data_IF_996763416526
#
_entry.id   IF_996763416526
#
_cell.length_a   1.000
_cell.length_b   1.000
_cell.length_c   1.000
_cell.angle_alpha   90.00
_cell.angle_beta   90.00
_cell.angle_gamma   90.00
#
_symmetry.space_group_name_H-M   'P 1'
#
loop_
_entity.id
_entity.type
_entity.pdbx_description
1 polymer ?
#
# COMPACT_ATOMS: atom_id res chain seq x y z
N UNK A 1 4.38 4.63 -18.05
CA UNK A 1 3.82 3.33 -17.32
C UNK A 1 5.46 3.64 -16.48
N UNK A 2 5.45 2.84 -15.45
CA UNK A 2 6.80 2.70 -14.54
C UNK A 2 7.35 1.38 -15.31
N UNK A 3 8.39 1.07 -16.00
CA UNK A 3 9.02 0.53 -16.46
C UNK A 3 10.03 -0.28 -15.40
N UNK A 4 9.27 -1.21 -14.21
CA UNK A 4 10.44 -1.88 -13.14
C UNK A 4 9.79 -1.88 -12.22
N UNK A 5 10.26 -2.27 -10.96
CA UNK A 5 9.83 -2.23 -8.97
C UNK A 5 10.29 -0.89 -8.71
N UNK A 6 9.68 -0.39 -7.59
CA UNK A 6 9.75 0.68 -6.54
C UNK A 6 9.36 0.36 -5.39
N UNK A 7 9.50 0.64 -4.42
CA UNK A 7 9.71 0.65 -2.82
C UNK A 7 8.91 2.36 -2.96
N UNK A 8 7.97 2.80 -1.98
CA UNK A 8 7.43 3.91 -1.82
C UNK A 8 7.59 3.70 0.05
N UNK A 9 7.90 4.99 0.10
CA UNK A 9 7.74 5.44 2.02
C UNK A 9 8.15 6.67 2.21
N UNK A 10 7.08 7.41 2.97
CA UNK A 10 6.64 8.28 3.65
C UNK A 10 5.48 8.93 2.82
N UNK A 11 4.74 7.95 1.92
CA UNK A 11 3.64 8.12 0.88
C UNK A 11 1.84 8.38 2.25
N UNK A 12 1.33 9.78 2.04
CA UNK A 12 0.10 10.06 3.02
C UNK A 12 -0.82 9.72 2.51
N UNK A 13 -0.95 9.70 1.27
CA UNK A 13 -2.16 10.02 0.61
C UNK A 13 -2.27 8.29 -0.13
N UNK A 14 -1.85 7.91 -0.24
CA UNK A 14 -2.04 6.11 -1.26
C UNK A 14 -1.58 6.55 -2.43
N UNK A 15 -0.41 7.25 -3.03
CA UNK A 15 -0.05 7.54 -4.37
C UNK A 15 -0.59 6.42 -5.20
N UNK A 16 -0.21 5.12 -4.93
CA UNK A 16 0.08 4.00 -5.90
C UNK A 16 -1.44 4.20 -6.56
N UNK A 17 -2.75 4.39 -5.89
CA UNK A 17 -3.93 4.58 -6.90
C UNK A 17 -4.16 4.88 -7.58
N UNK A 18 -3.11 6.12 -8.23
CA UNK A 18 -3.04 6.37 -9.58
C UNK A 18 -2.03 5.78 -10.52
N UNK A 19 -1.74 4.42 -10.33
CA UNK A 19 -0.82 3.30 -10.67
C UNK A 19 -1.81 2.75 -11.49
N UNK A 20 -1.24 2.22 -12.86
CA UNK A 20 -2.66 1.63 -13.46
C UNK A 20 -3.31 -0.20 -13.00
N UNK A 21 -4.33 -0.46 -12.64
CA UNK A 21 -5.07 -1.03 -12.34
C UNK A 21 -4.26 -2.79 -12.19
N UNK A 22 -3.50 -2.97 -13.14
CA UNK A 22 -3.12 -4.67 -13.06
C UNK A 22 -1.03 -4.31 -12.55
N UNK A 23 -1.17 -3.32 -11.83
CA UNK A 23 0.08 -2.95 -11.26
C UNK A 23 0.27 -3.77 -10.11
N UNK A 24 0.93 -4.96 -9.91
CA UNK A 24 1.30 -5.35 -8.63
C UNK A 24 1.81 -4.82 -7.13
N UNK A 25 0.61 -4.94 -6.12
CA UNK A 25 1.20 -3.92 -4.99
C UNK A 25 2.10 -5.18 -3.91
N UNK A 26 2.27 -4.63 -2.76
CA UNK A 26 2.83 -5.40 -1.59
C UNK A 26 2.74 -4.19 -0.63
N UNK A 27 1.88 -4.21 0.40
CA UNK A 27 1.75 -2.92 1.21
C UNK A 27 1.49 -3.62 2.45
N UNK A 28 2.29 -2.93 3.39
CA UNK A 28 2.57 -3.52 5.07
C UNK A 28 2.19 -1.97 5.77
N UNK A 29 2.03 -2.21 6.76
CA UNK A 29 1.42 -0.86 7.72
C UNK A 29 2.32 -2.02 9.28
N UNK A 30 2.64 -0.72 10.41
CA UNK A 30 3.28 -1.59 11.50
C UNK A 30 4.24 -2.63 11.37
N UNK A 31 5.06 -2.74 10.61
CA UNK A 31 6.04 -3.50 10.07
C UNK A 31 7.10 -4.49 11.37
N UNK A 32 6.93 -5.69 11.36
CA UNK A 32 7.70 -5.73 12.66
C UNK A 32 7.17 -5.82 14.37
N UNK A 33 6.22 -5.23 13.76
CA UNK A 33 5.00 -5.26 15.62
C UNK A 33 4.05 -6.11 15.47
N UNK A 34 3.26 -6.37 16.69
CA UNK A 34 2.19 -7.36 17.04
C UNK A 34 0.94 -6.63 16.45
N UNK A 35 0.90 -5.15 15.79
CA UNK A 35 -0.33 -4.68 14.82
C UNK A 35 -0.12 -4.68 13.42
N UNK A 36 0.69 -5.96 12.94
CA UNK A 36 1.51 -5.94 11.61
C UNK A 36 -0.19 -5.76 10.68
N UNK A 37 0.08 -4.54 9.35
CA UNK A 37 -0.83 -5.23 8.58
C UNK A 37 -0.68 -5.71 7.44
N UNK A 38 -0.63 -6.65 6.34
CA UNK A 38 -0.35 -7.37 5.20
C UNK A 38 -1.11 -6.96 4.49
N UNK A 39 -0.89 -6.64 2.90
CA UNK A 39 -1.99 -6.88 1.87
C UNK A 39 -1.25 -6.63 0.70
N UNK A 40 -1.35 -7.80 -0.24
CA UNK A 40 -0.75 -7.86 -1.35
C UNK A 40 -2.18 -8.36 -2.72
N UNK A 41 -1.77 -7.83 -3.71
CA UNK A 41 -3.04 -7.82 -5.33
C UNK A 41 -2.35 -7.32 -6.34
N UNK A 42 -3.10 -7.10 -6.93
CA UNK A 42 -3.26 -5.94 -8.18
C UNK A 42 -3.58 -4.63 -7.51
N UNK A 43 -3.19 -3.54 -8.21
CA UNK A 43 -4.01 -1.91 -7.28
C UNK A 43 -5.11 -2.11 -7.86
N UNK A 44 -5.64 -2.63 -8.66
CA UNK A 44 -7.14 -2.70 -9.07
C UNK A 44 -8.14 -3.81 -8.31
N UNK A 45 -7.65 -4.53 -7.46
CA UNK A 45 -7.87 -5.54 -6.74
C UNK A 45 -8.09 -5.17 -5.20
N UNK A 46 -7.03 -4.88 -4.64
CA UNK A 46 -6.78 -4.40 -3.57
C UNK A 46 -6.43 -3.13 -2.86
N UNK A 47 -6.64 -2.24 -3.84
CA UNK A 47 -6.27 -0.42 -3.37
C UNK A 47 -7.46 0.06 -2.70
N UNK A 48 -8.61 0.21 -3.12
CA UNK A 48 -9.28 0.52 -1.92
C UNK A 48 -9.36 -0.07 -0.91
N UNK A 49 -9.08 -1.41 -0.58
CA UNK A 49 -9.03 -2.18 0.88
C UNK A 49 -7.90 -1.58 1.59
N UNK A 50 -7.03 -1.34 0.79
CA UNK A 50 -6.11 -0.60 1.72
C UNK A 50 -5.93 0.73 1.87
N UNK A 51 -6.39 1.51 1.28
CA UNK A 51 -7.10 2.81 1.72
C UNK A 51 -7.96 3.07 2.75
N UNK A 52 -9.16 1.90 2.71
CA UNK A 52 -9.71 1.65 4.18
C UNK A 52 -8.90 1.47 5.10
N UNK A 53 -8.35 0.49 5.47
CA UNK A 53 -7.40 -0.54 6.58
C UNK A 53 -6.54 0.96 6.72
N UNK A 54 -5.48 1.48 6.22
CA UNK A 54 -4.66 2.63 6.52
C UNK A 54 -5.67 3.57 7.36
N UNK A 55 -7.22 4.33 6.41
CA UNK A 55 -7.44 5.05 7.49
C UNK A 55 -8.39 4.22 8.96
N UNK A 56 -8.62 3.52 8.41
CA UNK A 56 -8.97 2.60 10.19
C UNK A 56 -7.98 2.54 10.94
N UNK A 57 -6.43 2.04 10.30
CA UNK A 57 -5.41 1.82 10.79
C UNK A 57 -5.29 3.40 11.90
N UNK A 58 -5.01 4.52 10.91
CA UNK A 58 -5.14 5.66 11.47
C UNK A 58 -6.05 6.10 12.73
N UNK A 59 -7.54 6.22 12.59
CA UNK A 59 -7.89 6.48 13.28
C UNK A 59 -7.86 5.80 15.00
N UNK A 60 -7.64 4.30 15.11
CA UNK A 60 -6.91 3.80 16.04
C UNK A 60 -5.86 3.93 16.69
N UNK A 61 -5.34 4.29 16.05
CA UNK A 61 -3.92 4.17 16.62
C UNK A 61 -3.18 6.24 16.93
N UNK A 62 -4.27 6.56 16.31
CA UNK A 62 -3.51 8.08 16.24
C UNK A 62 -2.46 8.44 14.79
N UNK A 63 -1.93 7.42 14.64
CA UNK A 63 -1.09 7.56 13.64
C UNK A 63 -0.88 6.69 12.36
N UNK A 64 -0.32 6.30 11.39
CA UNK A 64 0.33 5.68 10.64
C UNK A 64 1.71 5.65 9.79
N UNK A 65 2.58 4.45 10.06
CA UNK A 65 3.73 4.53 9.27
C UNK A 65 3.45 3.08 8.04
N UNK A 66 3.32 2.87 6.95
CA UNK A 66 3.19 1.91 5.76
C UNK A 66 4.15 2.87 4.99
N UNK A 67 4.76 1.12 3.99
CA UNK A 67 5.35 1.11 3.28
C UNK A 67 4.58 0.23 2.21
N UNK A 68 5.48 0.07 0.47
CA UNK A 68 4.71 -0.70 -0.26
C UNK A 68 5.50 -0.67 -1.22
N UNK A 69 6.13 -2.07 -2.03
CA UNK A 69 6.90 -1.86 -3.20
C UNK A 69 5.38 -2.40 -4.61
N UNK A 70 6.00 -1.60 -5.39
CA UNK A 70 5.29 -1.42 -6.79
C UNK A 70 5.88 -2.65 -7.91
N UNK A 71 5.47 -3.51 -8.81
CA UNK A 71 5.79 -3.65 -9.73
C UNK A 71 4.69 -3.88 -10.49
N UNK A 72 5.04 -3.58 -11.91
CA UNK A 72 4.86 -3.89 -13.25
C UNK A 72 4.14 -4.96 -13.31
N UNK A 73 3.14 -5.06 -13.99
CA UNK A 73 2.95 -6.71 -14.50
C UNK A 73 3.29 -6.60 -15.87
N UNK A 74 4.82 -7.66 -15.71
CA UNK A 74 5.56 -8.12 -17.28
C UNK A 74 4.50 -7.83 -18.58
#
# INVERSE_FOLDING_TARGET
>A
GMSGSAVVMLDADCSFQTCPAHTRIWWGAYLGTGDELLVAGTVGEVGARIAALRTQARARHGWIMDTYLLRAAD
#
